data_IF_124361977906
#
_entry.id   IF_124361977906
#
_cell.length_a   1.000
_cell.length_b   1.000
_cell.length_c   1.000
_cell.angle_alpha   90.00
_cell.angle_beta   90.00
_cell.angle_gamma   90.00
#
_symmetry.space_group_name_H-M   'P 1'
#
loop_
_entity.id
_entity.type
_entity.pdbx_description
1 polymer ?
#
# COMPACT_ATOMS: atom_id res chain seq x y z
N UNK A 1 -16.57 3.28 -9.30
CA UNK A 1 -17.19 3.88 -10.02
C UNK A 1 -16.35 5.42 -10.52
N UNK A 2 -16.04 5.61 -8.38
CA UNK A 2 -14.97 6.78 -8.91
C UNK A 2 -13.31 6.83 -9.65
N UNK A 3 -13.17 5.79 -9.73
CA UNK A 3 -11.56 5.16 -10.44
C UNK A 3 -11.96 5.50 -11.79
N UNK A 4 -12.73 4.70 -12.65
CA UNK A 4 -13.20 4.96 -13.82
C UNK A 4 -13.71 6.30 -14.06
N UNK A 5 -14.41 6.92 -13.42
CA UNK A 5 -14.53 8.53 -13.58
C UNK A 5 -13.41 9.47 -13.84
N UNK A 6 -12.17 9.23 -12.82
CA UNK A 6 -11.05 10.00 -12.90
C UNK A 6 -10.33 9.70 -14.06
N UNK A 7 -10.39 7.88 -14.19
CA UNK A 7 -9.17 7.79 -15.90
C UNK A 7 -10.27 8.89 -16.98
N UNK A 8 -11.05 8.99 -16.88
CA UNK A 8 -11.76 9.13 -18.00
C UNK A 8 -12.13 10.41 -18.55
N UNK A 9 -12.67 11.28 -17.17
CA UNK A 9 -12.60 12.54 -17.04
C UNK A 9 -11.64 13.77 -16.48
N UNK A 10 -10.57 12.51 -15.84
CA UNK A 10 -9.79 13.52 -15.48
C UNK A 10 -8.60 14.12 -16.27
N UNK A 11 -8.57 15.17 -16.12
CA UNK A 11 -7.05 16.42 -17.54
C UNK A 11 -6.32 15.98 -16.72
N UNK A 12 -5.58 14.88 -16.30
CA UNK A 12 -4.25 14.57 -16.00
C UNK A 12 -3.81 13.32 -16.66
N UNK A 13 -3.66 13.58 -18.56
CA UNK A 13 -3.66 12.25 -19.28
C UNK A 13 -1.87 11.85 -18.92
N UNK A 14 -1.19 12.19 -18.18
CA UNK A 14 0.65 11.80 -17.53
C UNK A 14 0.13 10.82 -16.56
N UNK A 15 -0.82 10.92 -15.50
CA UNK A 15 -1.25 9.77 -14.39
C UNK A 15 -1.46 8.52 -14.67
N UNK A 16 -2.12 8.17 -15.83
CA UNK A 16 -2.52 6.88 -15.52
C UNK A 16 -2.06 6.34 -17.63
N UNK A 17 -1.12 5.28 -18.04
CA UNK A 17 -0.41 4.65 -18.83
C UNK A 17 -1.28 4.51 -19.69
N UNK A 18 -1.21 3.93 -20.93
CA UNK A 18 -2.30 3.54 -22.07
C UNK A 18 -3.38 2.55 -21.94
N UNK A 19 -2.70 1.39 -21.41
CA UNK A 19 -2.97 0.38 -20.67
C UNK A 19 -3.87 0.35 -19.82
N UNK A 20 -3.51 1.50 -18.74
CA UNK A 20 -5.08 1.76 -17.93
C UNK A 20 -5.96 2.57 -18.45
N UNK A 21 -5.69 3.70 -19.41
CA UNK A 21 -7.40 3.83 -19.93
C UNK A 21 -7.30 3.88 -20.97
N UNK A 22 -7.60 1.95 -20.67
CA UNK A 22 -8.27 1.27 -21.86
C UNK A 22 -9.32 0.63 -21.59
N UNK A 23 -10.59 0.92 -22.11
CA UNK A 23 -11.84 0.75 -21.81
C UNK A 23 -12.10 -0.65 -21.19
N UNK A 24 -10.84 -1.93 -22.13
CA UNK A 24 -10.78 -3.27 -21.34
C UNK A 24 -10.32 -3.37 -20.35
N UNK A 25 -9.59 -2.63 -19.91
CA UNK A 25 -8.75 -2.92 -18.69
C UNK A 25 -9.73 -2.42 -17.74
N UNK A 26 -10.47 -1.05 -17.67
CA UNK A 26 -11.47 -0.64 -16.58
C UNK A 26 -12.60 -1.02 -16.64
N UNK A 27 -13.18 -1.99 -17.95
CA UNK A 27 -14.21 -3.14 -17.59
C UNK A 27 -13.64 -4.13 -16.87
N UNK A 28 -12.67 -4.88 -16.72
CA UNK A 28 -12.00 -6.09 -16.29
C UNK A 28 -11.67 -5.58 -15.05
N UNK A 29 -11.30 -4.49 -14.52
CA UNK A 29 -10.96 -3.67 -13.22
C UNK A 29 -12.19 -3.50 -12.38
N UNK A 30 -12.88 -3.24 -13.02
CA UNK A 30 -14.54 -3.01 -12.18
C UNK A 30 -15.53 -4.39 -11.76
N UNK A 31 -15.32 -5.19 -13.13
CA UNK A 31 -15.36 -6.87 -12.12
C UNK A 31 -14.60 -7.50 -11.52
N UNK A 32 -13.39 -7.06 -11.71
CA UNK A 32 -12.52 -7.82 -10.56
C UNK A 32 -12.67 -7.06 -8.95
N UNK A 33 -12.90 -5.87 -9.05
CA UNK A 33 -12.85 -5.56 -7.39
C UNK A 33 -14.14 -5.46 -6.58
N UNK A 34 -15.21 -6.41 -7.00
CA UNK A 34 -16.51 -6.32 -6.99
C UNK A 34 -16.64 -7.47 -5.95
N UNK A 35 -15.79 -8.60 -6.69
CA UNK A 35 -15.20 -9.88 -6.38
C UNK A 35 -14.19 -9.69 -5.04
N UNK A 36 -13.44 -9.12 -5.35
CA UNK A 36 -12.29 -8.83 -3.85
C UNK A 36 -13.01 -7.92 -3.07
N UNK A 37 -13.78 -6.94 -3.35
CA UNK A 37 -14.74 -6.27 -2.09
C UNK A 37 -15.17 -7.37 -1.28
N UNK A 38 -15.85 -8.49 -2.13
CA UNK A 38 -16.90 -9.49 -1.23
C UNK A 38 -15.67 -10.26 -0.42
N UNK A 39 -14.63 -10.35 -0.59
CA UNK A 39 -13.39 -11.63 0.10
C UNK A 39 -12.88 -10.71 1.00
N UNK A 40 -12.74 -9.25 1.13
CA UNK A 40 -12.65 -8.47 2.15
C UNK A 40 -12.48 -9.17 3.76
N UNK A 41 -13.51 -9.09 4.32
CA UNK A 41 -13.72 -9.51 5.21
C UNK A 41 -12.98 -11.06 5.66
N UNK A 42 -13.14 -11.93 4.88
CA UNK A 42 -12.43 -13.30 5.00
C UNK A 42 -10.93 -13.15 4.81
N UNK A 43 -10.29 -11.90 4.34
CA UNK A 43 -8.83 -11.96 3.92
C UNK A 43 -8.48 -10.94 5.28
N UNK A 44 -9.29 -10.12 5.91
CA UNK A 44 -9.33 -9.59 6.82
C UNK A 44 -9.10 -10.45 8.38
N UNK A 45 -10.26 -11.48 8.38
CA UNK A 45 -9.92 -12.27 9.15
C UNK A 45 -8.99 -13.68 9.48
N UNK A 46 -8.81 -13.65 8.42
CA UNK A 46 -6.89 -14.27 8.02
C UNK A 46 -6.26 -13.94 8.46
N UNK A 47 -5.72 -12.69 7.76
CA UNK A 47 -4.56 -11.91 8.22
C UNK A 47 -4.63 -11.49 10.01
N UNK A 48 -5.51 -11.55 11.00
CA UNK A 48 -5.37 -11.41 12.23
C UNK A 48 -6.06 -12.53 12.57
N UNK A 49 -5.71 -13.74 12.56
CA UNK A 49 -6.06 -14.47 12.67
C UNK A 49 -4.83 -15.64 14.03
N UNK A 50 -4.02 -14.94 13.43
CA UNK A 50 -2.75 -15.71 14.34
C UNK A 50 -2.21 -14.48 15.18
N UNK A 51 -2.36 -14.24 16.61
CA UNK A 51 -2.16 -13.35 17.83
C UNK A 51 -0.45 -12.90 18.00
N UNK A 52 0.32 -13.84 17.53
CA UNK A 52 1.76 -13.81 17.23
C UNK A 52 2.26 -12.84 15.71
N UNK A 53 1.29 -12.66 15.07
CA UNK A 53 1.85 -11.67 14.00
C UNK A 53 0.76 -10.32 14.10
N UNK A 54 -0.05 -10.11 14.91
CA UNK A 54 -0.45 -9.04 15.19
C UNK A 54 0.09 -7.98 16.68
N UNK A 55 0.44 -7.02 16.00
CA UNK A 55 0.95 -5.74 17.19
C UNK A 55 0.66 -4.33 16.28
N UNK A 56 1.65 -3.67 17.26
CA UNK A 56 1.68 -2.11 16.54
C UNK A 56 2.70 -1.97 15.44
N UNK A 57 2.25 -1.71 14.45
CA UNK A 57 3.27 -1.62 13.40
C UNK A 57 3.11 -0.76 12.64
N UNK A 58 4.49 0.24 11.72
CA UNK A 58 4.10 1.07 11.06
C UNK A 58 3.67 0.33 9.14
N UNK A 59 3.12 0.81 9.01
CA UNK A 59 2.53 0.28 7.37
C UNK A 59 3.32 1.46 6.39
N UNK A 60 3.37 2.04 6.76
CA UNK A 60 4.12 3.00 5.62
C UNK A 60 5.44 3.11 5.81
N UNK A 61 6.37 1.93 6.19
CA UNK A 61 8.01 1.31 6.96
C UNK A 61 8.23 1.51 5.22
N UNK A 62 8.70 2.03 4.58
CA UNK A 62 9.25 2.14 2.84
C UNK A 62 10.15 3.05 3.25
N UNK A 63 11.31 2.88 2.14
CA UNK A 63 12.96 3.74 2.58
C UNK A 63 12.77 5.46 2.57
N UNK A 64 11.56 5.85 1.91
CA UNK A 64 11.76 7.55 2.02
C UNK A 64 11.09 7.56 3.14
N UNK A 65 10.47 7.05 3.99
CA UNK A 65 10.27 7.34 5.17
C UNK A 65 11.32 6.99 6.35
N UNK A 66 12.49 6.34 6.05
CA UNK A 66 13.36 6.67 6.92
C UNK A 66 14.54 7.79 6.83
N UNK A 67 14.82 8.07 7.48
CA UNK A 67 15.79 8.64 7.71
C UNK A 67 17.49 8.26 8.92
N UNK A 68 18.79 8.42 8.27
CA UNK A 68 19.76 8.13 8.13
C UNK A 68 20.62 9.11 9.10
N UNK A 69 21.56 8.59 10.11
CA UNK A 69 22.60 9.03 10.60
C UNK A 69 23.68 8.73 11.24
N UNK A 70 24.65 9.24 11.26
CA UNK A 70 26.34 8.59 11.26
C UNK A 70 26.40 8.39 12.99
N UNK A 71 26.48 7.26 14.04
CA UNK A 71 26.76 7.28 15.13
C UNK A 71 28.08 7.92 15.52
N UNK A 72 28.34 8.05 17.06
CA UNK A 72 30.01 8.73 16.76
C UNK A 72 31.52 7.70 17.03
N UNK A 73 30.41 6.33 16.59
CA UNK A 73 31.80 5.09 16.62
C UNK A 73 32.29 5.15 14.91
N UNK A 74 31.56 5.78 13.75
CA UNK A 74 31.51 6.22 12.66
C UNK A 74 30.42 5.25 12.01
N UNK A 75 29.40 4.42 12.70
CA UNK A 75 28.30 3.52 11.73
C UNK A 75 27.46 4.06 11.95
N UNK A 76 26.49 3.87 10.19
CA UNK A 76 25.35 3.95 10.26
C UNK A 76 24.56 3.87 10.86
N UNK A 77 22.97 4.49 11.09
CA UNK A 77 21.73 3.99 11.61
C UNK A 77 20.76 4.52 11.33
N UNK A 78 19.68 4.23 11.54
CA UNK A 78 18.56 4.69 11.12
C UNK A 78 17.01 4.64 11.85
N UNK A 79 16.08 5.79 11.89
CA UNK A 79 14.63 5.90 12.37
C UNK A 79 14.06 6.29 11.46
N UNK A 80 12.94 6.29 11.98
CA UNK A 80 11.63 5.60 11.23
C UNK A 80 10.76 7.50 11.41
N UNK A 81 9.89 8.08 10.24
CA UNK A 81 9.27 9.02 9.73
C UNK A 81 8.28 9.06 9.88
N UNK A 82 6.82 9.49 9.84
CA UNK A 82 5.78 9.25 9.03
C UNK A 82 4.67 8.28 9.66
N UNK A 83 4.29 8.12 11.40
CA UNK A 83 3.60 7.46 11.98
C UNK A 83 2.16 8.11 11.38
N UNK A 84 1.64 8.53 10.55
CA UNK A 84 0.38 8.39 10.35
C UNK A 84 -0.57 7.47 9.91
N UNK A 85 -0.20 6.19 10.09
CA UNK A 85 -0.58 4.81 9.42
C UNK A 85 -0.12 4.19 11.03
N UNK A 86 0.58 4.58 11.59
CA UNK A 86 1.23 3.33 12.70
C UNK A 86 -0.25 3.31 13.46
N UNK A 87 -0.19 2.14 13.81
CA UNK A 87 -1.20 1.30 14.78
C UNK A 87 -1.32 0.14 14.82
N UNK A 88 -2.54 -0.76 15.77
CA UNK A 88 -2.28 -1.98 15.77
C UNK A 88 -2.84 -2.82 14.64
N UNK A 89 -1.87 -3.64 13.91
CA UNK A 89 -2.61 -4.55 12.85
C UNK A 89 -1.89 -5.90 12.61
N UNK A 90 -1.68 -6.28 11.82
CA UNK A 90 -1.52 -7.81 11.24
C UNK A 90 -0.27 -7.28 10.65
N UNK A 91 0.74 -8.15 10.68
CA UNK A 91 2.44 -7.91 10.20
C UNK A 91 2.32 -8.28 8.56
N UNK A 92 1.44 -9.20 8.25
CA UNK A 92 1.19 -9.11 7.02
C UNK A 92 0.28 -7.86 5.97
N UNK A 93 -0.52 -6.86 6.91
CA UNK A 93 -0.60 -5.60 6.24
C UNK A 93 0.07 -4.78 6.33
N UNK A 94 0.96 -4.42 7.77
CA UNK A 94 2.07 -3.28 7.55
C UNK A 94 3.29 -3.84 6.42
N UNK A 95 3.64 -5.14 6.22
CA UNK A 95 4.66 -5.38 5.24
C UNK A 95 4.14 -5.06 3.86
N UNK A 96 2.85 -5.64 4.04
CA UNK A 96 2.74 -5.21 2.14
C UNK A 96 2.39 -4.04 1.72
N UNK A 97 1.96 -3.03 2.88
CA UNK A 97 1.76 -1.52 2.39
C UNK A 97 3.25 -0.97 2.61
N UNK A 98 4.28 -1.49 3.52
CA UNK A 98 5.67 -0.85 3.10
C UNK A 98 6.58 -1.90 1.87
N UNK A 99 5.96 -2.40 0.93
CA UNK A 99 6.64 -3.24 0.20
C UNK A 99 6.39 -2.17 -1.32
N UNK A 100 4.75 -2.32 -1.23
CA UNK A 100 3.96 -2.08 -2.54
C UNK A 100 4.39 -0.20 -2.74
N UNK A 101 4.87 0.54 -1.91
CA UNK A 101 4.74 1.57 -2.11
C UNK A 101 6.29 1.90 -2.45
N UNK A 102 6.97 0.55 -2.50
CA UNK A 102 8.31 1.01 -2.90
C UNK A 102 8.62 0.03 -4.67
N UNK A 103 7.87 -0.53 -4.43
CA UNK A 103 7.71 -0.55 -6.21
C UNK A 103 7.22 0.24 -7.41
N UNK A 104 8.42 1.24 -7.27
CA UNK A 104 8.57 1.74 -8.62
C UNK A 104 9.16 0.69 -9.74
N UNK A 105 8.49 0.35 -10.41
CA UNK A 105 8.92 -0.06 -12.00
C UNK A 105 7.85 0.38 -12.43
#
# INVERSE_FOLDING_TARGET
>A
KMFRHVVENGKIPHLFPDGVRATSFLDKFEKQIVEISGDQPAISKYLYSNPVYVGFQHQNCNTDNAFFFRRPDGTMDCGLLDFGSFCHMAFATAFQGSFVSCLGT
#
